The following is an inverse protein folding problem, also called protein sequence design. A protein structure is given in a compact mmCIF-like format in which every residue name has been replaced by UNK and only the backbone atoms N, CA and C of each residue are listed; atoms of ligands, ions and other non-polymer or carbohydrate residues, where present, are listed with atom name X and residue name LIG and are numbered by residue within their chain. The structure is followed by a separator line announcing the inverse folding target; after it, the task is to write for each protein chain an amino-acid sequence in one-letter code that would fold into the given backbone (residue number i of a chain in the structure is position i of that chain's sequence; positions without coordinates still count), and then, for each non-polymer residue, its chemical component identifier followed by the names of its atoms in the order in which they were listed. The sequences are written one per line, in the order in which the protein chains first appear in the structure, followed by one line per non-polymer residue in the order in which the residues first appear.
data_IF_243313678803
#
_entry.id   IF_243313678803
#
_cell.length_a   1.000
_cell.length_b   1.000
_cell.length_c   1.000
_cell.angle_alpha   90.00
_cell.angle_beta   90.00
_cell.angle_gamma   90.00
#
_symmetry.space_group_name_H-M   'P 1'
#
loop_
_entity.id
_entity.type
_entity.pdbx_description
1 polymer ?
#
# COMPACT_ATOMS: atom_id res chain seq x y z
N UNK A 1 -16.64 -23.56 0.55
CA UNK A 1 -16.42 -23.52 1.99
C UNK A 1 -15.88 -22.14 2.52
N UNK A 2 -16.90 -20.76 3.04
CA UNK A 2 -16.70 -19.39 2.68
C UNK A 2 -15.74 -19.24 3.06
N UNK A 3 -15.15 -18.19 1.64
CA UNK A 3 -13.81 -17.55 2.03
C UNK A 3 -13.91 -16.49 3.16
N UNK A 4 -12.90 -17.29 4.09
CA UNK A 4 -12.29 -16.14 4.87
C UNK A 4 -12.20 -14.66 4.51
N UNK A 5 -13.04 -13.79 4.99
CA UNK A 5 -13.14 -12.74 4.96
C UNK A 5 -11.82 -11.77 5.92
N UNK A 6 -11.15 -11.20 5.60
CA UNK A 6 -10.12 -10.64 6.55
C UNK A 6 -10.17 -9.15 6.50
N UNK A 7 -10.18 -7.87 7.14
CA UNK A 7 -9.25 -6.57 7.39
C UNK A 7 -8.12 -5.85 7.16
N UNK A 8 -7.72 -5.32 6.49
CA UNK A 8 -6.16 -4.51 6.91
C UNK A 8 -6.70 -3.37 6.05
N UNK A 9 -5.04 -2.74 6.63
CA UNK A 9 -5.23 -1.08 5.57
C UNK A 9 -3.92 -1.61 4.95
N UNK A 10 -3.93 -0.92 3.97
CA UNK A 10 -3.36 -0.55 2.74
C UNK A 10 -1.96 0.11 3.04
N UNK A 11 -0.80 -0.31 3.12
CA UNK A 11 0.25 0.13 3.82
C UNK A 11 1.03 1.13 2.14
N UNK A 12 1.04 0.23 0.97
CA UNK A 12 1.59 0.72 -0.30
C UNK A 12 1.26 -0.38 -1.64
N UNK A 13 1.46 0.05 -2.53
CA UNK A 13 1.34 -0.62 -4.12
C UNK A 13 2.45 -0.99 -4.64
N UNK A 14 2.63 -2.53 -5.12
CA UNK A 14 3.58 -2.96 -5.71
C UNK A 14 3.88 -2.51 -7.33
N UNK A 15 2.63 -3.00 -7.78
CA UNK A 15 2.19 -3.17 -8.98
C UNK A 15 0.85 -2.76 -9.31
N UNK A 16 0.40 -2.83 -10.26
CA UNK A 16 -0.67 -2.78 -10.89
C UNK A 16 -1.91 -4.05 -10.39
N UNK A 17 -1.65 -5.00 -10.09
CA UNK A 17 -2.27 -6.20 -9.39
C UNK A 17 -1.77 -6.74 -8.00
N UNK A 18 -0.20 -6.02 -7.21
CA UNK A 18 -0.02 -6.27 -5.99
C UNK A 18 -0.16 -5.56 -5.22
N UNK A 19 -0.36 -5.44 -3.77
CA UNK A 19 -0.75 -5.12 -2.85
C UNK A 19 0.10 -4.79 -1.56
N UNK A 20 0.98 -4.54 -0.31
CA UNK A 20 0.83 -4.76 0.64
C UNK A 20 -0.14 -3.91 1.26
N UNK A 21 -0.52 -5.09 2.62
CA UNK A 21 -1.33 -4.93 3.41
C UNK A 21 -0.68 -5.29 4.72
N UNK A 22 -1.13 -4.27 5.59
CA UNK A 22 -1.00 -4.40 7.09
C UNK A 22 -2.14 -4.43 8.20
N UNK A 23 -2.03 -5.36 9.02
CA UNK A 23 -2.53 -4.81 10.15
C UNK A 23 -3.08 -4.10 10.96
N UNK A 24 -4.39 -3.68 11.38
CA UNK A 24 -4.99 -2.27 11.83
C UNK A 24 -4.31 -2.34 12.92
N UNK A 25 -4.10 -3.36 13.79
CA UNK A 25 -3.85 -3.28 15.15
C UNK A 25 -2.63 -3.63 15.55
N UNK A 26 -1.88 -3.97 14.38
CA UNK A 26 0.16 -4.20 14.17
C UNK A 26 0.51 -4.01 12.70
N UNK A 27 1.12 -2.71 13.40
CA UNK A 27 1.68 -2.43 11.59
C UNK A 27 2.94 -3.44 11.39
N UNK A 28 3.34 -3.95 12.43
CA UNK A 28 4.48 -5.04 12.49
C UNK A 28 4.35 -6.14 11.69
N UNK A 29 3.06 -6.57 11.13
CA UNK A 29 2.39 -7.47 10.43
C UNK A 29 1.80 -7.37 8.98
N UNK A 30 2.77 -7.63 8.00
CA UNK A 30 2.76 -6.77 7.03
C UNK A 30 2.13 -8.81 5.78
N UNK A 31 1.35 -8.13 5.18
CA UNK A 31 0.76 -9.70 4.47
C UNK A 31 0.56 -8.76 2.67
N UNK A 32 1.61 -9.50 1.68
CA UNK A 32 1.52 -9.39 0.38
C UNK A 32 0.25 -9.71 -0.29
N UNK A 33 -1.08 -9.27 -0.89
CA UNK A 33 -1.78 -9.56 -1.91
C UNK A 33 -2.08 -9.47 -3.33
N UNK A 34 -1.96 -10.48 -4.39
CA UNK A 34 -2.03 -10.06 -5.56
C UNK A 34 -3.43 -10.40 -6.01
N UNK A 35 -3.81 -9.81 -6.99
CA UNK A 35 -5.30 -9.69 -7.18
C UNK A 35 -5.41 -11.17 -7.71
N UNK A 36 -6.58 -11.86 -7.61
CA UNK A 36 -7.10 -13.49 -8.49
C UNK A 36 -7.30 -12.92 -9.55
N UNK A 37 -6.87 -13.55 -10.54
CA UNK A 37 -7.62 -14.51 -12.23
C UNK A 37 -6.83 -12.69 -13.16
N UNK A 38 -6.28 -11.95 -12.69
CA UNK A 38 -6.19 -10.87 -13.20
C UNK A 38 -4.60 -10.92 -13.26
N UNK A 39 -3.92 -10.11 -14.45
CA UNK A 39 -2.26 -9.55 -14.63
C UNK A 39 -2.37 -8.09 -15.16
N UNK A 40 -1.23 -7.41 -14.23
CA UNK A 40 -0.86 -5.86 -14.32
C UNK A 40 0.42 -6.35 -15.37
N UNK A 41 0.31 -4.75 -15.92
CA UNK A 41 1.56 -4.42 -17.30
C UNK A 41 2.55 -4.29 -15.95
N UNK A 42 3.91 -4.50 -15.76
CA UNK A 42 5.34 -4.65 -15.20
C UNK A 42 5.54 -3.42 -15.05
N UNK A 43 5.86 -2.44 -13.65
CA UNK A 43 6.89 -1.50 -14.03
C UNK A 43 8.44 -2.30 -13.81
N UNK A 44 9.43 -2.24 -14.93
CA UNK A 44 10.79 -2.05 -14.77
C UNK A 44 11.61 -1.27 -15.00
N UNK A 45 12.83 -1.06 -14.14
CA UNK A 45 14.02 -0.01 -13.78
C UNK A 45 14.25 0.69 -15.50
N UNK A 46 14.55 -0.33 -16.09
CA UNK A 46 15.08 -0.12 -17.51
C UNK A 46 13.75 -0.12 -18.66
N UNK A 47 12.57 0.63 -18.48
CA UNK A 47 11.63 0.49 -19.34
C UNK A 47 10.05 0.34 -18.71
N UNK A 48 9.29 1.01 -18.25
CA UNK A 48 7.84 0.87 -17.63
C UNK A 48 7.32 0.27 -19.00
N UNK A 49 6.68 -0.86 -18.95
CA UNK A 49 5.56 -1.53 -20.36
C UNK A 49 4.54 -0.21 -19.89
N UNK A 50 3.68 0.02 -21.33
CA UNK A 50 2.35 1.06 -21.55
C UNK A 50 1.53 0.78 -20.65
N UNK A 51 1.21 1.68 -19.90
CA UNK A 51 0.42 2.01 -18.50
C UNK A 51 0.81 1.21 -17.80
N UNK A 52 1.75 0.78 -17.16
CA UNK A 52 2.24 -0.23 -15.79
C UNK A 52 1.97 1.37 -15.28
N UNK A 53 2.64 2.31 -15.04
CA UNK A 53 2.71 3.24 -14.00
C UNK A 53 1.43 4.43 -13.74
N UNK A 54 0.47 4.18 -15.05
CA UNK A 54 -1.22 4.52 -14.84
C UNK A 54 -1.89 3.41 -13.61
N UNK A 55 -1.98 2.44 -14.12
CA UNK A 55 -2.05 1.15 -13.81
C UNK A 55 -1.84 1.25 -12.39
N UNK A 56 -0.88 1.27 -11.97
CA UNK A 56 -0.25 1.16 -10.23
C UNK A 56 -1.02 2.36 -9.47
N UNK A 57 -0.89 3.70 -10.17
CA UNK A 57 -1.13 5.27 -9.81
C UNK A 57 -2.51 5.05 -9.39
N UNK A 58 -3.38 4.63 -10.28
CA UNK A 58 -4.57 4.44 -9.71
C UNK A 58 -5.09 3.85 -8.59
N UNK A 59 -4.51 2.62 -8.40
CA UNK A 59 -4.63 1.52 -7.29
C UNK A 59 -4.44 2.49 -6.45
N UNK A 60 -2.95 3.30 -6.02
CA UNK A 60 -2.45 4.07 -4.77
C UNK A 60 -3.68 5.48 -4.71
N UNK A 61 -4.11 5.91 -5.88
CA UNK A 61 -5.29 7.11 -5.59
C UNK A 61 -6.38 6.16 -4.90
N UNK A 62 -7.01 4.55 -5.42
CA UNK A 62 -7.85 4.43 -4.35
C UNK A 62 -7.46 3.46 -3.09
N UNK A 63 -6.49 3.14 -2.85
CA UNK A 63 -6.28 2.07 -2.03
C UNK A 63 -5.33 2.85 -0.56
N UNK A 64 -4.51 3.61 -1.47
CA UNK A 64 -3.48 3.65 -0.15
C UNK A 64 -3.68 4.39 0.94
N UNK A 65 -3.81 3.86 2.32
CA UNK A 65 -3.80 4.50 3.72
C UNK A 65 -5.81 4.09 3.57
N UNK A 66 -6.63 3.43 2.86
CA UNK A 66 -7.56 3.38 3.33
C UNK A 66 -7.72 2.04 4.35
N UNK A 67 -8.52 1.42 4.63
CA UNK A 67 -9.19 0.19 5.41
C UNK A 67 -9.79 -0.69 4.03
N UNK A 68 -9.25 -1.96 4.04
CA UNK A 68 -10.09 -2.90 2.99
C UNK A 68 -10.29 -4.40 3.23
N UNK A 69 -11.44 -5.09 2.88
CA UNK A 69 -11.83 -6.61 3.03
C UNK A 69 -11.29 -6.72 2.32
N UNK A 70 -10.84 -8.08 2.54
CA UNK A 70 -10.30 -9.01 1.38
C UNK A 70 -10.70 -10.10 1.33
N UNK A 71 -10.62 -11.07 0.55
CA UNK A 71 -10.30 -12.46 0.58
C UNK A 71 -9.64 -13.49 -0.08
N UNK A 72 -8.80 -14.30 0.85
CA UNK A 72 -8.00 -15.01 0.48
C UNK A 72 -8.11 -16.33 -0.89
N UNK A 73 -8.16 -16.45 -1.81
CA UNK A 73 -8.47 -17.54 -2.31
C UNK A 73 -7.75 -18.86 -2.23
N UNK A 74 -6.46 -18.50 -2.83
CA UNK A 74 -5.25 -19.12 -2.80
C UNK A 74 -3.60 -18.72 -2.50
N UNK A 75 -3.23 -19.65 -2.19
CA UNK A 75 -1.44 -19.07 -1.99
C UNK A 75 -0.52 -19.98 -3.03
N UNK A 76 0.53 -19.03 -3.31
CA UNK A 76 1.36 -20.03 -4.33
C UNK A 76 2.48 -20.25 -3.35
N UNK A 77 3.15 -20.98 -2.75
CA UNK A 77 4.50 -21.46 -2.43
C UNK A 77 5.84 -21.24 -2.70
N UNK A 78 5.80 -20.80 -4.04
CA UNK A 78 7.05 -20.30 -5.22
C UNK A 78 7.89 -18.91 -4.23
N UNK A 79 8.68 -18.77 -3.99
CA UNK A 79 9.76 -17.88 -3.00
C UNK A 79 9.12 -16.65 -2.22
N UNK A 80 7.98 -16.63 -2.18
CA UNK A 80 7.83 -15.57 -0.96
C UNK A 80 6.29 -16.04 -1.10
N UNK A 81 5.80 -15.99 0.54
CA UNK A 81 4.51 -16.19 0.47
C UNK A 81 3.15 -15.45 0.12
N UNK A 82 3.01 -15.38 -1.21
CA UNK A 82 1.94 -14.38 -1.63
C UNK A 82 0.94 -15.05 -1.92
N UNK A 83 -0.27 -14.76 -1.20
CA UNK A 83 -1.68 -14.80 -1.08
C UNK A 83 -1.75 -14.06 -2.43
N UNK A 84 -3.13 -14.81 -3.28
CA UNK A 84 -3.81 -13.98 -3.59
C UNK A 84 -5.59 -14.09 -3.54
N UNK A 85 -5.96 -13.14 -4.35
CA UNK A 85 -6.97 -12.76 -3.58
C UNK A 85 -7.46 -11.92 -4.00
N UNK A 86 -9.25 -11.33 -3.49
CA UNK A 86 -9.64 -10.43 -3.86
C UNK A 86 -10.20 -9.25 -2.85
N UNK A 87 -10.18 -7.82 -3.41
CA UNK A 87 -10.24 -6.82 -2.40
C UNK A 87 -11.69 -6.48 -2.74
N UNK A 88 -12.69 -6.17 -1.79
CA UNK A 88 -13.75 -5.74 -2.06
C UNK A 88 -13.26 -4.07 -1.25
N UNK A 89 -14.08 -3.62 -1.71
CA UNK A 89 -14.09 -1.92 -1.50
C UNK A 89 -15.46 -1.44 -0.64
N UNK A 90 -15.22 -0.52 0.12
CA UNK A 90 -16.79 -0.13 0.97
C UNK A 90 -17.51 0.24 0.66
N UNK A 91 -17.22 0.09 -0.82
CA UNK A 91 -19.28 0.16 -1.48
C UNK A 91 -19.42 -0.88 -2.03
N UNK A 92 -19.07 -2.20 -1.30
CA UNK A 92 -18.98 -3.87 -1.74
C UNK A 92 -18.46 -3.94 -3.34
N UNK A 93 -17.80 -2.81 -4.19
CA UNK A 93 -17.32 -3.42 -5.36
C UNK A 93 -16.24 -4.60 -5.36
N UNK A 94 -16.10 -5.33 -6.61
CA UNK A 94 -14.69 -5.86 -6.05
C UNK A 94 -13.87 -5.32 -7.29
N UNK A 95 -12.84 -4.77 -6.46
CA UNK A 95 -11.79 -3.97 -6.95
C UNK A 95 -10.91 -4.39 -8.48
N UNK A 96 -11.20 -6.01 -8.59
CA UNK A 96 -10.75 -6.82 -10.28
C UNK A 96 -11.69 -5.81 -11.22
N UNK A 97 -13.18 -5.78 -10.87
CA UNK A 97 -14.00 -5.62 -11.93
C UNK A 97 -13.84 -4.60 -12.17
N UNK A 98 -13.65 -3.72 -11.16
CA UNK A 98 -13.42 -2.53 -11.60
C UNK A 98 -12.26 -2.00 -12.34
N UNK A 99 -10.79 -2.38 -12.12
CA UNK A 99 -9.90 -2.13 -12.49
C UNK A 99 -9.70 -2.53 -13.82
N UNK A 100 -10.59 -3.97 -14.31
CA UNK A 100 -10.33 -4.77 -15.61
C UNK A 100 -11.26 -3.52 -15.84
N UNK A 101 -12.86 -2.59 -15.25
CA UNK A 101 -13.89 -2.40 -16.67
C UNK A 101 -12.88 -0.39 -17.23
N UNK A 102 -11.77 -0.03 -16.15
CA UNK A 102 -11.23 1.21 -16.17
C UNK A 102 -9.54 0.53 -17.63
N UNK A 103 -9.58 -0.61 -17.70
CA UNK A 103 -8.52 -0.95 -19.09
C UNK A 103 -7.38 -1.08 -18.29
N UNK A 104 -7.07 -0.93 -16.83
CA UNK A 104 -5.72 -0.91 -16.55
C UNK A 104 -5.26 -2.27 -16.05
N UNK A 105 -5.84 -3.56 -15.95
CA UNK A 105 -5.66 -4.48 -15.69
C UNK A 105 -6.11 -6.06 -17.10
N UNK A 106 -5.65 -6.67 -17.39
CA UNK A 106 -5.69 -8.26 -18.47
C UNK A 106 -6.32 -9.21 -17.62
N UNK A 107 -7.20 -9.73 -18.14
CA UNK A 107 -7.27 -11.57 -17.82
C UNK A 107 -6.34 -12.14 -17.38
N UNK A 108 -6.10 -12.84 -16.66
CA UNK A 108 -4.95 -14.44 -16.87
C UNK A 108 -5.25 -15.27 -17.53
N UNK A 109 -4.81 -15.80 -18.44
CA UNK A 109 -4.86 -17.24 -19.17
C UNK A 109 -5.33 -18.22 -18.27
N UNK A 110 -4.05 -18.42 -17.37
CA UNK A 110 -4.23 -19.59 -16.34
C UNK A 110 -5.30 -19.65 -15.69
N UNK A 111 -6.42 -18.56 -15.25
CA UNK A 111 -7.32 -18.36 -14.31
C UNK A 111 -8.31 -19.70 -14.20
N UNK A 112 -8.46 -20.68 -15.47
CA UNK A 112 -9.42 -21.79 -15.70
C UNK A 112 -8.66 -22.68 -15.57
N UNK A 113 -7.32 -23.04 -14.85
CA UNK A 113 -6.94 -24.28 -15.24
C UNK A 113 -6.47 -24.49 -13.72
N UNK A 114 -7.01 -23.50 -12.50
CA UNK A 114 -6.92 -23.88 -11.27
C UNK A 114 -8.03 -23.75 -9.92
N UNK A 115 -8.70 -23.87 -10.22
CA UNK A 115 -9.95 -23.65 -9.61
C UNK A 115 -11.59 -23.76 -10.08
N UNK A 116 -11.62 -25.10 -9.50
CA UNK A 116 -13.38 -25.67 -9.77
C UNK A 116 -14.50 -25.37 -9.08
N UNK A 117 -14.27 -24.12 -8.44
CA UNK A 117 -15.36 -23.59 -7.39
C UNK A 117 -16.41 -22.70 -8.68
N UNK A 118 -17.60 -23.48 -8.42
CA UNK A 118 -18.51 -22.36 -9.15
C UNK A 118 -18.95 -20.98 -8.79
N UNK A 119 -17.79 -20.53 -7.76
CA UNK A 119 -17.88 -18.69 -7.44
C UNK A 119 -16.68 -18.15 -8.01
N UNK A 120 -16.17 -18.60 -8.07
CA UNK A 120 -14.64 -18.39 -9.74
C UNK A 120 -15.15 -18.42 -10.94
N UNK A 121 -15.82 -19.71 -11.48
CA UNK A 121 -16.26 -19.16 -12.37
C UNK A 121 -17.13 -18.22 -12.87
N UNK A 122 -18.13 -17.96 -12.00
CA UNK A 122 -18.91 -16.62 -11.97
C UNK A 122 -18.20 -15.64 -12.03
N UNK A 123 -17.47 -15.26 -11.25
CA UNK A 123 -16.17 -14.30 -11.68
C UNK A 123 -15.74 -14.24 -12.52
N UNK A 124 -15.01 -15.10 -12.88
CA UNK A 124 -14.16 -15.07 -14.22
C UNK A 124 -15.42 -14.67 -15.25
N UNK A 125 -16.62 -15.20 -15.58
CA UNK A 125 -17.48 -14.68 -16.47
C UNK A 125 -17.66 -13.29 -16.59
N UNK A 126 -17.93 -12.72 -14.84
CA UNK A 126 -18.27 -11.47 -14.73
C UNK A 126 -16.92 -10.66 -15.30
N UNK A 127 -15.89 -11.06 -15.30
CA UNK A 127 -14.56 -10.25 -15.87
C UNK A 127 -14.35 -10.09 -17.12
N UNK A 128 -14.51 -11.76 -17.74
CA UNK A 128 -14.79 -11.33 -19.46
C UNK A 128 -15.54 -10.52 -19.79
N UNK A 129 -16.74 -10.45 -19.01
CA UNK A 129 -17.78 -8.98 -19.59
C UNK A 129 -17.18 -7.46 -19.46
N UNK A 130 -16.70 -7.47 -18.43
CA UNK A 130 -16.00 -6.13 -18.05
C UNK A 130 -14.80 -5.99 -18.87
N UNK A 131 -13.75 -6.81 -19.33
CA UNK A 131 -12.69 -6.78 -20.18
C UNK A 131 -14.02 -6.57 -21.52
N UNK A 132 -14.82 -7.08 -22.00
CA UNK A 132 -15.07 -6.93 -23.60
C UNK A 132 -15.33 -5.51 -23.66
N UNK A 133 -15.78 -4.94 -22.51
CA UNK A 133 -16.37 -3.50 -22.48
C UNK A 133 -15.14 -2.76 -22.79
N UNK A 134 -14.20 -2.84 -21.70
CA UNK A 134 -12.97 -2.43 -22.00
C UNK A 134 -12.80 -1.91 -22.94
N UNK A 135 -12.47 -3.22 -23.69
CA UNK A 135 -11.78 -3.42 -25.33
C UNK A 135 -12.95 -2.78 -26.35
N UNK A 136 -14.05 -2.68 -26.42
CA UNK A 136 -15.08 -2.25 -27.37
C UNK A 136 -14.44 -0.27 -26.90
N UNK A 137 -14.55 0.09 -25.50
CA UNK A 137 -14.43 1.43 -25.39
C UNK A 137 -12.70 1.89 -25.58
N UNK A 138 -12.06 1.20 -26.18
CA UNK A 138 -10.53 1.35 -26.08
C UNK A 138 -9.30 1.57 -24.98
N UNK A 139 -10.27 1.64 -24.17
CA UNK A 139 -9.87 2.58 -22.11
C UNK A 139 -8.31 1.71 -22.48
N UNK A 140 -7.47 2.04 -21.74
CA UNK A 140 -6.18 2.23 -20.71
C UNK A 140 -5.37 1.00 -21.67
N UNK A 141 -5.26 0.17 -20.96
CA UNK A 141 -4.63 -1.04 -21.85
C UNK A 141 -4.50 -1.48 -23.51
N UNK A 142 -6.12 -1.08 -23.77
CA UNK A 142 -7.11 -1.56 -25.24
C UNK A 142 -6.71 0.16 -25.63
N UNK A 143 -5.96 0.99 -25.58
CA UNK A 143 -5.71 2.58 -26.42
C UNK A 143 -4.99 1.95 -26.93
N UNK A 144 -4.93 2.57 -28.61
CA UNK A 144 -4.17 2.63 -29.42
C UNK A 144 -3.24 3.60 -29.79
N UNK A 145 -3.25 4.96 -28.93
CA UNK A 145 -2.17 5.96 -28.61
C UNK A 145 -1.67 5.29 -27.24
N UNK A 146 -0.40 4.88 -26.70
CA UNK A 146 0.24 4.96 -25.88
C UNK A 146 1.37 5.74 -25.61
N UNK A 147 0.99 6.74 -24.52
CA UNK A 147 2.41 7.86 -24.47
C UNK A 147 2.78 6.99 -23.50
N UNK A 148 4.28 6.37 -23.50
CA UNK A 148 5.16 5.62 -23.44
C UNK A 148 5.53 6.85 -22.28
N UNK A 149 5.61 6.66 -21.21
CA UNK A 149 6.18 7.65 -20.05
C UNK A 149 7.24 7.08 -19.82
N UNK A 150 8.30 8.00 -20.17
CA UNK A 150 9.87 8.27 -19.70
C UNK A 150 10.33 8.60 -18.09
N UNK A 151 10.50 7.33 -17.98
CA UNK A 151 11.37 7.60 -16.28
C UNK A 151 12.45 7.48 -16.50
N UNK A 152 13.53 8.31 -15.79
CA UNK A 152 14.95 8.54 -15.96
C UNK A 152 15.32 8.04 -14.37
N UNK A 153 15.68 6.81 -14.40
CA UNK A 153 15.89 6.29 -13.60
C UNK A 153 17.40 7.04 -12.27
N UNK A 154 18.16 7.27 -13.10
CA UNK A 154 19.46 7.66 -12.20
C UNK A 154 19.88 9.40 -13.00
N UNK A 155 19.76 10.58 -12.28
CA UNK A 155 20.08 11.72 -12.47
C UNK A 155 22.05 11.44 -12.89
N UNK A 156 22.26 12.22 -14.25
CA UNK A 156 23.78 12.07 -13.61
C UNK A 156 24.34 13.56 -13.47
N UNK A 157 23.48 14.33 -13.65
CA UNK A 157 23.97 15.85 -13.02
C UNK A 157 22.69 16.23 -12.08
N UNK A 158 23.12 15.63 -10.87
CA UNK A 158 22.37 15.91 -9.99
C UNK A 158 22.21 18.19 -9.82
N UNK A 159 23.42 18.07 -9.42
CA UNK A 159 23.55 19.94 -9.37
C UNK A 159 22.83 21.17 -10.39
N UNK A 160 22.80 20.34 -11.95
CA UNK A 160 22.50 21.08 -12.90
C UNK A 160 20.59 20.93 -12.55
N UNK A 161 20.48 19.98 -12.25
CA UNK A 161 18.97 19.38 -12.02
C UNK A 161 18.78 20.35 -11.12
N UNK A 162 19.11 20.51 -9.94
CA UNK A 162 18.72 21.23 -8.77
C UNK A 162 18.27 23.07 -8.94
N UNK A 163 19.36 23.14 -9.80
CA UNK A 163 19.61 24.68 -10.06
C UNK A 163 18.76 24.85 -11.28
N UNK A 164 18.47 24.26 -11.97
CA UNK A 164 17.12 24.17 -13.11
C UNK A 164 15.57 24.47 -12.26
N UNK A 165 15.76 23.95 -11.38
CA UNK A 165 14.28 23.98 -10.28
C UNK A 165 14.18 24.23 -9.33
N UNK A 166 15.17 25.55 -9.12
CA UNK A 166 15.37 25.96 -8.04
C UNK A 166 13.79 26.97 -7.64
N UNK A 167 13.10 27.03 -6.43
CA UNK A 167 12.17 27.63 -6.72
C UNK A 167 10.93 27.37 -7.45
N UNK A 168 10.84 26.37 -7.81
CA UNK A 168 9.40 25.55 -8.28
C UNK A 168 8.92 24.41 -6.73
N UNK A 169 8.10 23.97 -7.12
CA UNK A 169 6.99 23.04 -6.46
C UNK A 169 6.46 22.46 -7.31
N UNK A 170 7.85 21.02 -7.49
CA UNK A 170 6.99 19.69 -7.81
C UNK A 170 6.22 18.99 -7.57
N UNK A 171 5.62 18.32 -7.98
CA UNK A 171 4.38 17.24 -7.11
C UNK A 171 5.16 16.06 -8.29
N UNK A 172 5.49 15.00 -6.87
CA UNK A 172 6.63 14.33 -6.75
C UNK A 172 5.45 12.85 -5.51
N UNK A 173 5.58 11.64 -6.18
CA UNK A 173 5.46 10.02 -5.63
C UNK A 173 6.57 10.03 -4.93
N UNK A 174 6.38 9.40 -3.23
CA UNK A 174 7.36 8.40 -2.86
C UNK A 174 7.00 7.54 -2.59
N UNK A 175 8.22 6.62 -3.70
CA UNK A 175 8.38 5.39 -3.97
C UNK A 175 8.89 4.50 -2.86
N UNK A 176 9.78 4.76 -2.23
CA UNK A 176 10.43 4.20 -1.14
C UNK A 176 11.01 5.22 0.16
N UNK A 177 11.02 4.75 1.27
CA UNK A 177 11.16 4.96 2.65
C UNK A 177 12.85 4.08 2.83
N UNK A 178 13.66 4.59 2.77
CA UNK A 178 14.88 4.43 3.12
C UNK A 178 15.62 4.21 4.36
N UNK A 179 15.20 5.54 5.16
CA UNK A 179 15.32 6.16 6.14
C UNK A 179 14.43 7.38 6.65
N UNK A 180 13.95 7.67 7.42
CA UNK A 180 13.56 8.73 7.93
C UNK A 180 14.10 10.07 7.17
N UNK A 181 15.57 10.61 6.86
CA UNK A 181 15.57 11.47 6.27
C UNK A 181 15.98 11.13 5.13
N UNK A 182 15.75 10.23 4.62
CA UNK A 182 15.95 9.77 2.85
C UNK A 182 15.03 8.60 2.23
N UNK A 183 14.21 9.39 1.11
CA UNK A 183 13.68 8.77 0.61
C UNK A 183 14.30 8.89 -0.97
N UNK A 184 13.86 7.46 -1.69
CA UNK A 184 13.09 7.72 -3.28
C UNK A 184 12.30 8.19 -3.69
N UNK A 185 12.27 8.80 -4.20
CA UNK A 185 11.12 9.76 -5.24
C UNK A 185 11.12 9.96 -6.16
N UNK A 186 9.77 9.78 -6.87
CA UNK A 186 9.10 9.87 -8.56
C UNK A 186 8.87 11.03 -8.83
N UNK A 187 9.53 12.09 -9.26
CA UNK A 187 9.33 13.90 -9.65
C UNK A 187 8.61 13.72 -10.61
N UNK A 188 6.91 14.15 -10.84
CA UNK A 188 6.25 14.07 -12.03
C UNK A 188 6.52 15.49 -12.68
N UNK A 189 7.58 15.93 -13.50
CA UNK A 189 8.07 17.11 -14.13
C UNK A 189 6.54 17.08 -15.44
N UNK A 190 6.11 16.17 -16.01
CA UNK A 190 5.26 16.45 -17.56
C UNK A 190 4.08 14.87 -17.40
N UNK A 191 3.36 14.83 -18.03
CA UNK A 191 2.68 13.80 -17.92
C UNK A 191 3.30 12.45 -18.54
N UNK A 192 4.21 13.04 -19.33
CA UNK A 192 5.07 11.82 -20.19
C UNK A 192 6.61 11.54 -19.28
N UNK A 193 7.23 12.42 -18.85
CA UNK A 193 8.56 13.05 -17.94
C UNK A 193 8.54 12.64 -16.32
N UNK A 194 8.99 11.51 -15.89
CA UNK A 194 9.18 11.59 -14.91
C UNK A 194 10.68 11.25 -14.50
N UNK A 195 11.52 12.08 -13.17
CA UNK A 195 12.45 11.39 -12.77
C UNK A 195 12.32 11.00 -11.34
N UNK A 196 13.21 9.51 -11.34
CA UNK A 196 13.07 8.95 -10.14
C UNK A 196 14.32 8.89 -9.67
N UNK A 197 14.77 9.55 -8.52
CA UNK A 197 15.80 9.89 -7.66
C UNK A 197 15.66 9.58 -6.23
N UNK A 198 16.83 9.65 -5.61
CA UNK A 198 17.00 9.58 -4.07
C UNK A 198 17.07 10.96 -3.52
N UNK A 199 16.39 11.48 -3.02
CA UNK A 199 16.51 12.97 -1.89
C UNK A 199 16.37 13.14 -0.27
N UNK A 200 17.37 13.57 0.31
CA UNK A 200 17.59 14.15 1.23
C UNK A 200 16.47 15.58 2.06
N UNK A 201 15.94 14.91 2.55
CA UNK A 201 15.19 15.94 3.62
C UNK A 201 16.24 17.10 4.19
N UNK A 202 16.30 18.47 3.46
CA UNK A 202 17.03 19.22 3.96
C UNK A 202 16.61 19.90 5.27
N UNK A 203 17.90 20.15 6.51
CA UNK A 203 18.14 20.57 7.84
C UNK A 203 17.84 19.10 8.69
N UNK A 204 17.36 18.30 8.10
CA UNK A 204 17.50 17.36 9.70
C UNK A 204 18.16 15.62 9.43
N UNK A 205 18.43 15.43 10.21
CA UNK A 205 19.16 13.78 10.02
C UNK A 205 18.29 12.69 10.72
N UNK A 206 17.53 12.15 10.27
CA UNK A 206 17.04 10.67 11.26
C UNK A 206 18.31 9.88 11.74
N UNK A 207 17.81 8.73 12.70
CA UNK A 207 18.73 7.81 12.79
C UNK A 207 19.01 7.03 11.98
N UNK A 208 20.31 6.42 11.27
CA UNK A 208 20.50 5.49 10.98
C UNK A 208 19.98 4.50 11.07
N UNK A 209 19.06 3.07 9.64
CA UNK A 209 18.63 1.86 10.22
C UNK A 209 19.36 1.28 10.69
N UNK A 210 19.49 1.03 11.98
CA UNK A 210 20.69 -0.20 12.52
C UNK A 210 20.91 -1.37 11.47
N UNK A 211 21.25 -1.34 10.47
CA UNK A 211 21.96 -2.83 10.01
C UNK A 211 22.88 -3.02 9.12
N UNK A 212 23.44 -1.96 8.43
CA UNK A 212 24.67 -2.22 7.95
C UNK A 212 25.76 -2.87 9.06
N UNK A 213 25.56 -3.97 10.03
CA UNK A 213 26.67 -4.40 10.54
C UNK A 213 27.57 -4.99 9.74
N UNK A 214 28.67 -4.24 9.54
CA UNK A 214 29.80 -4.82 8.73
C UNK A 214 30.63 -6.18 9.63
N UNK A 215 30.84 -7.06 8.37
CA UNK A 215 31.37 -8.35 9.69
C UNK A 215 31.97 -8.46 10.46
N UNK A 216 32.65 -7.62 10.53
CA UNK A 216 33.53 -7.15 11.93
C UNK A 216 32.26 -5.91 12.77
N UNK A 217 32.06 -6.62 14.07
CA UNK A 217 31.38 -6.06 14.98
C UNK A 217 31.60 -4.78 15.93
N UNK A 218 32.23 -4.09 15.30
CA UNK A 218 32.66 -2.74 15.74
C UNK A 218 31.34 -1.69 15.11
N UNK A 219 30.77 -1.31 16.11
CA UNK A 219 30.12 0.02 15.81
C UNK A 219 31.20 1.14 16.25
N UNK A 220 31.20 2.22 14.77
CA UNK A 220 32.21 3.26 14.60
C UNK A 220 31.09 4.09 15.86
N UNK A 221 31.73 4.51 16.92
CA UNK A 221 31.21 5.91 17.68
C UNK A 221 31.49 7.49 16.65
N UNK A 222 30.45 7.98 16.74
CA UNK A 222 30.07 9.30 15.93
C UNK A 222 31.42 9.99 15.48
N UNK A 223 32.09 10.06 14.26
CA UNK A 223 33.16 10.78 14.40
C UNK A 223 33.24 12.50 14.63
N UNK A 224 33.85 12.33 15.49
CA UNK A 224 34.20 13.86 16.35
C UNK A 224 35.07 14.40 15.51
N UNK A 225 34.70 15.52 14.75
CA UNK A 225 36.33 16.59 14.29
C UNK A 225 37.45 16.35 14.78
N UNK A 226 38.42 16.42 15.07
CA UNK A 226 39.50 15.98 16.05
C UNK A 226 40.09 17.62 15.54
N UNK A 227 39.67 18.59 15.71
CA UNK A 227 41.12 19.65 16.31
C UNK A 227 41.61 19.05 16.94
N UNK A 228 42.94 18.67 16.97
CA UNK A 228 44.39 18.19 18.41
C UNK A 228 44.31 19.44 19.55
N UNK A 229 44.83 18.76 20.47
CA UNK A 229 45.99 18.69 20.95
C UNK A 229 46.40 17.57 21.82
N UNK A 230 47.75 18.17 22.20
CA UNK A 230 48.75 17.22 22.67
C UNK A 230 48.14 16.12 23.74
N UNK A 231 49.23 15.09 23.72
CA UNK A 231 49.65 14.83 25.17
C UNK A 231 49.36 14.62 26.18
N UNK A 232 48.85 13.03 26.37
CA UNK A 232 49.73 12.26 27.89
C UNK A 232 48.58 11.82 28.58
N UNK A 233 48.77 10.26 28.55
CA UNK A 233 48.58 9.25 30.01
C UNK A 233 47.42 9.13 30.09
N UNK A 234 47.06 7.75 30.48
CA UNK A 234 46.40 6.83 30.99
C UNK A 234 44.74 5.93 30.39
N UNK A 235 45.17 4.87 30.24
CA UNK A 235 44.25 4.19 30.08
C UNK A 235 43.31 3.99 31.51
N UNK A 236 41.89 3.71 31.63
CA UNK A 236 40.88 3.44 32.77
C UNK A 236 39.82 2.49 31.61
N UNK A 237 39.75 0.49 31.83
CA UNK A 237 39.05 0.24 31.85
C UNK A 237 38.25 0.06 32.81
N UNK A 238 36.62 0.20 31.93
CA UNK A 238 35.81 -0.28 32.56
C UNK A 238 35.48 -1.51 32.70
N UNK A 239 34.96 -2.11 33.97
CA UNK A 239 34.83 -3.79 34.36
C UNK A 239 33.16 -3.78 33.53
N UNK A 240 32.87 -5.01 33.29
CA UNK A 240 31.25 -5.40 32.89
C UNK A 240 31.24 -6.76 34.01
N UNK A 241 29.90 -6.46 34.88
CA UNK A 241 29.97 -8.02 35.36
C UNK A 241 28.95 -8.71 34.59
N UNK A 242 29.03 -10.21 34.49
CA UNK A 242 28.53 -11.31 34.11
C UNK A 242 27.50 -11.87 35.57
N UNK A 243 26.36 -12.79 35.53
CA UNK A 243 26.14 -13.75 36.19
C UNK A 243 25.47 -15.06 35.64
N UNK A 244 26.35 -15.98 36.52
CA UNK A 244 26.42 -17.85 36.03
C UNK A 244 25.40 -17.96 37.06
N UNK A 245 24.72 -18.75 36.03
CA UNK A 245 23.70 -20.02 37.00
C UNK A 245 24.33 -21.17 37.90
N UNK A 246 23.15 -20.92 38.82
CA UNK A 246 23.07 -21.87 39.49
C UNK A 246 21.92 -22.92 39.63
N UNK A 247 21.94 -23.88 39.85
CA UNK A 247 20.62 -25.11 39.94
C UNK A 247 19.67 -25.12 41.19
N UNK A 248 18.68 -25.87 41.03
CA UNK A 248 18.55 -26.79 41.33
C UNK A 248 16.80 -26.93 42.50
N UNK A 249 16.18 -27.80 42.25
CA UNK A 249 14.95 -28.35 42.98
C UNK A 249 13.64 -28.09 42.84
N UNK A 250 12.49 -28.88 41.86
CA UNK A 250 11.25 -29.14 42.35
C UNK A 250 10.80 -29.56 43.91
N UNK A 251 9.38 -28.97 44.87
CA UNK A 251 8.38 -30.31 44.63
C UNK A 251 7.19 -29.28 44.67
N UNK A 252 6.10 -29.77 43.56
CA UNK A 252 5.08 -29.95 44.17
C UNK A 252 4.12 -29.23 44.82
N UNK A 253 2.70 -28.90 43.88
CA UNK A 253 1.34 -28.43 44.47
C UNK A 253 1.02 -27.32 45.20
N UNK A 254 -0.04 -26.48 44.12
CA UNK A 254 -1.61 -26.48 44.46
C UNK A 254 -2.04 -25.53 43.77
N UNK A 255 -3.37 -26.30 43.07
CA UNK A 255 -4.47 -25.46 42.72
C UNK A 255 -5.08 -24.00 43.60
N UNK A 256 -5.20 -23.43 43.44
CA UNK A 256 -6.45 -22.49 43.46
C UNK A 256 -6.94 -21.58 42.70
N UNK A 257 -8.24 -21.93 42.36
CA UNK A 257 -9.03 -20.85 41.49
C UNK A 257 -9.73 -19.29 42.42
N UNK A 258 -10.38 -19.11 41.50
CA UNK A 258 -11.38 -17.95 42.11
C UNK A 258 -10.34 -16.56 41.43
N UNK A 259 -11.07 -15.63 40.72
CA UNK A 259 -12.00 -15.15 40.56
C UNK A 259 -12.39 -13.99 39.44
N UNK A 260 -13.93 -14.43 38.84
CA UNK A 260 -14.11 -13.58 37.97
C UNK A 260 -14.63 -11.87 38.66
N UNK A 261 -14.32 -10.86 38.06
CA UNK A 261 -14.51 -9.73 38.74
C UNK A 261 -15.07 -9.26 36.84
N UNK A 262 -16.62 -9.45 36.93
CA UNK A 262 -17.41 -8.53 35.62
C UNK A 262 -17.61 -7.16 36.60
N UNK A 263 -17.15 -5.69 35.85
CA UNK A 263 -17.67 -4.57 36.00
C UNK A 263 -18.83 -4.41 34.64
N UNK A 264 -20.28 -4.94 34.99
CA UNK A 264 -21.11 -3.78 34.49
C UNK A 264 -21.21 -2.66 34.48
N UNK A 265 -21.70 -1.75 33.35
CA UNK A 265 -22.67 -0.87 33.51
C UNK A 265 -22.17 0.83 33.67
N UNK A 266 -22.38 1.26 32.43
CA UNK A 266 -23.11 2.52 32.82
C UNK A 266 -23.46 3.20 31.34
N UNK A 267 -24.63 2.97 30.73
CA UNK A 267 -25.09 4.08 30.02
C UNK A 267 -26.40 4.34 30.25
N UNK A 268 -26.24 5.99 30.12
CA UNK A 268 -27.55 6.76 30.17
C UNK A 268 -28.10 7.34 28.92
N UNK A 269 -29.08 8.17 28.76
CA UNK A 269 -30.47 6.96 27.44
C UNK A 269 -30.78 8.22 26.89
N UNK A 270 -30.86 8.14 25.62
CA UNK A 270 -31.73 9.09 24.85
C UNK A 270 -32.55 9.69 24.98
N UNK A 271 -32.76 10.92 24.78
CA UNK A 271 -33.86 12.22 24.86
C UNK A 271 -34.29 12.65 23.19
N UNK A 272 -35.40 12.34 23.15
CA UNK A 272 -36.63 12.16 22.62
C UNK A 272 -36.92 14.16 22.75
N UNK A 273 -37.17 14.39 20.93
CA UNK A 273 -38.34 15.56 20.97
C UNK A 273 -38.24 15.93 19.37
N UNK A 274 -39.74 16.00 18.97
CA UNK A 274 -40.78 15.49 17.77
C UNK A 274 -40.59 16.63 17.14
N UNK A 275 -41.56 15.94 15.86
CA UNK A 275 -41.90 16.06 14.76
C UNK A 275 -42.30 17.33 14.76
N UNK A 276 -41.99 18.20 13.34
CA UNK A 276 -42.92 19.70 12.99
C UNK A 276 -43.22 18.75 11.05
N UNK A 277 -44.51 18.98 10.85
CA UNK A 277 -44.86 18.73 9.73
C UNK A 277 -44.74 19.90 8.75
N UNK A 278 -44.72 19.63 7.18
CA UNK A 278 -45.74 20.70 6.42
C UNK A 278 -45.21 20.02 5.24
N UNK A 279 -46.26 19.16 4.54
CA UNK A 279 -46.13 18.90 3.53
C UNK A 279 -47.62 19.99 2.76
N UNK A 280 -48.14 19.27 1.33
CA UNK A 280 -47.26 19.52 0.31
C UNK A 280 -47.95 21.16 -0.69
N UNK A 281 -47.20 21.91 -1.39
CA UNK A 281 -48.30 22.67 -2.73
C UNK A 281 -47.98 21.85 -3.45
N UNK A 282 -49.17 21.69 -4.09
CA UNK A 282 -49.62 20.93 -5.10
C UNK A 282 -50.02 22.16 -6.23
N UNK A 283 -49.71 22.87 -7.31
CA UNK A 283 -50.09 23.67 -9.03
C UNK A 283 -50.02 22.46 -9.59
N UNK A 284 -50.93 21.97 -10.16
CA UNK A 284 -51.27 21.29 -11.26
C UNK A 284 -51.76 22.46 -12.93
N UNK A 285 -51.26 21.91 -13.74
CA UNK A 285 -52.03 22.53 -14.71
C UNK A 285 -51.15 23.50 -15.33
N UNK A 286 -51.32 24.01 -17.09
CA UNK A 286 -51.91 23.16 -17.86
C UNK A 286 -51.08 23.92 -18.85
N UNK A 287 -50.92 22.91 -20.39
CA UNK A 287 -51.20 23.41 -21.77
C UNK A 287 -50.09 24.58 -22.06
N UNK A 288 -50.34 24.78 -23.31
CA UNK A 288 -50.55 24.34 -24.58
C UNK A 288 -49.16 24.08 -25.60
N UNK A 289 -48.86 22.95 -25.87
CA UNK A 289 -49.10 23.49 -27.72
C UNK A 289 -48.59 23.92 -28.69
N UNK A 290 -48.05 22.96 -29.39
CA UNK A 290 -47.59 23.62 -31.28
C UNK A 290 -46.58 24.57 -31.72
N UNK A 291 -46.00 24.11 -32.71
CA UNK A 291 -45.06 24.62 -34.04
C UNK A 291 -44.05 25.35 -33.35
N UNK A 292 -42.81 25.58 -34.74
CA UNK A 292 -42.76 24.97 -35.67
C UNK A 292 -41.45 25.68 -35.93
N UNK A 293 -40.68 25.13 -36.86
CA UNK A 293 -39.78 25.20 -37.79
C UNK A 293 -38.07 25.07 -37.34
#
# INVERSE_FOLDING_TARGET
MAASTFEAKVKSVLSGDTVILHNINNPKQERTLSLAFVSAPRLKREGDEPFAFESRDYLRKLLVGKVVRFQVLYKIPTGANREYGLIVLPNRVLLPETAVAEGWLKLRDDAGRKEDSEEAAQLLERLQVVEARARADSKGLWAESSSRINSISELSDAQKWVDEHKGRDIDAIVEKVLAGDRLIVRFLLSPTEHVQTMVLLAGIRAPPHSGRTRPTGRCNPPRRSATRPSSSSRRVCCSAPRPSTSSVRHPTARLWQTSSIRRRAASPPLSSRPASQSAPTTTRRSWDSRWAC
#
